data_IF_152846040442
#
_entry.id   IF_152846040442
#
_cell.length_a   1.000
_cell.length_b   1.000
_cell.length_c   1.000
_cell.angle_alpha   90.00
_cell.angle_beta   90.00
_cell.angle_gamma   90.00
#
_symmetry.space_group_name_H-M   'P 1'
#
loop_
_entity.id
_entity.type
_entity.pdbx_description
1 polymer ?
#
# COMPACT_ATOMS: atom_id res chain seq x y z
N UNK A 1 -8.83 62.47 -79.97
CA UNK A 1 -8.61 63.25 -78.14
C UNK A 1 -7.00 62.93 -78.34
N UNK A 2 -6.06 63.74 -78.68
CA UNK A 2 -4.51 63.71 -78.21
C UNK A 2 -4.02 62.61 -77.92
N UNK A 3 -2.84 61.99 -78.94
CA UNK A 3 -1.79 62.92 -79.23
C UNK A 3 -1.32 62.53 -78.19
N UNK A 4 -0.09 61.46 -78.88
CA UNK A 4 1.47 61.46 -78.80
C UNK A 4 1.57 59.71 -78.75
N UNK A 5 1.86 59.37 -79.62
CA UNK A 5 2.80 58.83 -80.76
C UNK A 5 4.33 58.35 -80.44
N UNK A 6 4.35 56.91 -80.46
CA UNK A 6 4.73 56.39 -81.63
C UNK A 6 6.63 55.80 -81.25
N UNK A 7 7.04 54.99 -81.33
CA UNK A 7 7.19 54.04 -82.81
C UNK A 7 7.62 52.81 -81.80
N UNK A 8 7.50 51.79 -82.66
CA UNK A 8 7.05 50.96 -83.85
C UNK A 8 8.67 49.90 -83.64
N UNK A 9 8.61 48.86 -83.81
CA UNK A 9 9.27 47.73 -84.89
C UNK A 9 10.65 47.31 -84.99
N UNK A 10 10.80 46.16 -84.83
CA UNK A 10 11.44 45.77 -86.03
C UNK A 10 13.07 45.65 -85.26
N UNK A 11 13.74 44.29 -84.72
CA UNK A 11 15.11 43.56 -85.12
C UNK A 11 16.38 44.12 -85.05
N UNK A 12 17.03 43.05 -85.24
CA UNK A 12 18.72 43.01 -84.41
C UNK A 12 19.65 43.61 -85.49
N UNK A 13 20.39 44.20 -84.88
CA UNK A 13 22.16 43.91 -85.32
C UNK A 13 22.68 43.03 -84.28
N UNK A 14 23.60 42.19 -84.93
CA UNK A 14 24.66 41.99 -84.67
C UNK A 14 25.52 42.65 -84.84
N UNK A 15 26.59 42.97 -83.45
CA UNK A 15 27.68 43.75 -83.09
C UNK A 15 27.74 43.92 -81.41
N UNK A 16 29.30 43.56 -81.21
CA UNK A 16 30.01 43.67 -80.02
C UNK A 16 29.62 43.75 -78.76
N UNK A 17 29.87 42.54 -77.73
CA UNK A 17 30.52 43.07 -76.65
C UNK A 17 30.21 43.21 -75.26
N UNK A 18 30.09 42.26 -74.50
CA UNK A 18 29.63 42.85 -72.99
C UNK A 18 28.46 43.00 -72.42
N UNK A 19 27.37 42.31 -71.84
CA UNK A 19 27.44 42.19 -70.28
C UNK A 19 26.57 41.16 -69.65
N UNK A 20 26.93 40.53 -68.69
CA UNK A 20 26.23 40.63 -67.04
C UNK A 20 24.99 39.21 -67.36
N UNK A 21 24.92 38.54 -67.52
CA UNK A 21 24.25 37.54 -66.49
C UNK A 21 24.35 37.70 -65.57
N UNK A 22 23.31 38.75 -64.19
CA UNK A 22 22.92 38.57 -63.39
C UNK A 22 22.66 37.38 -62.55
N UNK A 23 23.60 36.31 -61.84
CA UNK A 23 22.81 35.21 -61.18
C UNK A 23 22.91 36.10 -59.59
N UNK A 24 21.77 35.81 -58.97
CA UNK A 24 21.80 36.45 -57.80
C UNK A 24 22.40 35.58 -56.83
N UNK A 25 23.76 35.96 -56.07
CA UNK A 25 24.89 35.18 -55.51
C UNK A 25 24.00 35.76 -54.18
N UNK A 26 23.99 34.07 -53.71
CA UNK A 26 23.57 34.13 -52.20
C UNK A 26 24.69 35.09 -51.24
N UNK A 27 24.05 36.24 -51.05
CA UNK A 27 24.51 36.77 -49.92
C UNK A 27 25.24 35.92 -48.33
N UNK A 28 25.73 35.85 -48.32
CA UNK A 28 25.82 34.64 -47.02
C UNK A 28 27.16 35.77 -46.36
N UNK A 29 26.49 36.54 -45.42
CA UNK A 29 27.26 37.67 -44.60
C UNK A 29 28.11 36.99 -43.79
N UNK A 30 29.31 36.89 -44.19
CA UNK A 30 30.82 36.32 -43.40
C UNK A 30 30.97 37.03 -42.24
N UNK A 31 30.47 37.08 -40.67
CA UNK A 31 30.96 37.63 -40.13
C UNK A 31 32.52 38.07 -39.80
N UNK A 32 32.37 39.63 -39.97
CA UNK A 32 33.92 40.56 -39.83
C UNK A 32 34.20 39.69 -38.37
N UNK A 33 35.57 39.46 -37.59
CA UNK A 33 35.89 38.67 -36.65
C UNK A 33 36.29 39.60 -35.43
N UNK A 34 35.57 40.80 -35.63
CA UNK A 34 34.89 41.95 -34.30
C UNK A 34 34.39 41.35 -33.33
N UNK A 35 33.01 40.36 -33.72
CA UNK A 35 31.73 40.05 -32.76
C UNK A 35 32.16 38.43 -32.27
N UNK A 36 33.35 37.63 -32.80
CA UNK A 36 32.93 36.36 -32.76
C UNK A 36 33.19 35.67 -31.35
N UNK A 37 34.45 37.03 -30.70
CA UNK A 37 34.54 36.97 -29.58
C UNK A 37 33.51 36.77 -28.76
N UNK A 38 32.14 37.72 -29.23
CA UNK A 38 31.50 37.97 -27.74
C UNK A 38 30.68 36.94 -27.90
N UNK A 39 30.43 36.37 -28.91
CA UNK A 39 29.30 34.91 -29.60
C UNK A 39 29.73 33.66 -28.65
N UNK A 40 31.45 33.68 -28.77
CA UNK A 40 32.42 32.74 -28.09
C UNK A 40 32.17 32.50 -26.31
N UNK A 41 32.21 33.54 -26.03
CA UNK A 41 31.92 34.10 -24.44
C UNK A 41 30.20 34.10 -23.95
N UNK A 42 29.91 34.25 -24.80
CA UNK A 42 28.50 34.38 -24.06
C UNK A 42 27.72 32.66 -24.53
N UNK A 43 28.47 32.14 -25.26
CA UNK A 43 28.21 30.94 -25.59
C UNK A 43 29.14 30.30 -24.64
N UNK A 44 30.45 30.17 -24.54
CA UNK A 44 30.74 29.64 -22.73
C UNK A 44 30.02 29.77 -21.27
N UNK A 45 29.82 31.58 -21.33
CA UNK A 45 29.15 31.85 -20.07
C UNK A 45 27.87 31.39 -20.27
N UNK A 46 26.99 30.70 -20.80
CA UNK A 46 25.69 30.62 -21.21
C UNK A 46 25.60 28.75 -20.91
N UNK A 47 26.95 28.14 -21.63
CA UNK A 47 26.83 26.92 -21.25
C UNK A 47 27.33 26.58 -19.87
N UNK A 48 28.54 27.48 -19.36
CA UNK A 48 28.56 27.40 -18.12
C UNK A 48 27.25 27.14 -16.91
N UNK A 49 26.41 28.23 -17.19
CA UNK A 49 25.06 28.51 -16.10
C UNK A 49 24.81 27.43 -16.72
N UNK A 50 24.43 26.96 -17.59
CA UNK A 50 23.16 25.28 -18.35
C UNK A 50 23.74 24.14 -17.09
N UNK A 51 25.49 24.13 -17.44
CA UNK A 51 25.71 23.52 -16.55
C UNK A 51 25.95 23.46 -15.06
N UNK A 52 25.45 24.51 -14.58
CA UNK A 52 25.64 24.96 -13.11
C UNK A 52 24.26 24.39 -12.78
N UNK A 53 23.36 25.21 -13.40
CA UNK A 53 21.71 24.55 -13.54
C UNK A 53 21.44 22.96 -13.31
N UNK A 54 22.11 22.31 -14.19
CA UNK A 54 21.98 21.35 -14.68
C UNK A 54 22.93 20.33 -13.19
N UNK A 55 23.76 20.76 -12.55
CA UNK A 55 24.37 20.07 -11.22
C UNK A 55 23.58 20.71 -10.39
N UNK A 56 23.25 21.67 -10.04
CA UNK A 56 22.13 22.00 -8.89
C UNK A 56 21.11 20.94 -9.19
N UNK A 57 20.17 21.07 -10.22
CA UNK A 57 19.42 19.46 -10.48
C UNK A 57 19.58 18.38 -10.28
N UNK A 58 20.48 18.07 -10.54
CA UNK A 58 21.39 17.00 -10.26
C UNK A 58 21.35 16.46 -8.62
N UNK A 59 22.24 17.56 -7.70
CA UNK A 59 21.98 17.70 -6.28
C UNK A 59 20.41 17.52 -5.50
N UNK A 60 19.94 18.20 -6.29
CA UNK A 60 18.16 18.45 -5.54
C UNK A 60 17.22 17.64 -6.21
N UNK A 61 17.52 16.93 -6.95
CA UNK A 61 16.86 15.87 -7.47
C UNK A 61 16.58 14.60 -6.81
N UNK A 62 15.39 15.09 -5.58
CA UNK A 62 14.57 14.16 -4.96
C UNK A 62 15.20 12.73 -5.35
N UNK A 63 16.22 12.13 -5.20
CA UNK A 63 16.15 11.05 -5.81
C UNK A 63 14.93 9.76 -5.52
N UNK A 64 13.98 10.04 -6.46
CA UNK A 64 12.77 9.33 -6.41
C UNK A 64 12.53 7.95 -5.57
N UNK A 65 13.25 7.33 -5.54
CA UNK A 65 13.84 5.97 -4.31
C UNK A 65 14.40 6.53 -3.11
N UNK A 66 14.62 7.89 -3.14
CA UNK A 66 14.97 7.85 -1.24
C UNK A 66 13.44 8.61 -0.51
N UNK A 67 13.38 8.36 0.83
CA UNK A 67 12.12 8.86 1.41
C UNK A 67 11.88 9.93 1.53
N UNK A 68 11.35 10.82 1.32
CA UNK A 68 10.92 12.38 1.47
C UNK A 68 10.43 12.50 3.35
N UNK A 69 10.52 13.52 3.80
CA UNK A 69 10.32 13.95 5.04
C UNK A 69 8.64 14.00 5.03
N UNK A 70 8.05 14.71 4.12
CA UNK A 70 6.59 14.79 3.96
C UNK A 70 5.92 13.52 3.73
N UNK A 71 7.03 12.42 2.87
CA UNK A 71 6.11 10.93 2.81
C UNK A 71 6.48 10.35 3.84
N UNK A 72 7.76 10.49 4.72
CA UNK A 72 7.28 9.93 5.82
C UNK A 72 6.06 10.44 7.21
N UNK A 73 5.94 11.92 7.04
CA UNK A 73 5.11 12.52 7.79
C UNK A 73 4.03 11.83 7.54
N UNK A 74 3.34 11.26 6.24
CA UNK A 74 2.03 10.45 6.28
C UNK A 74 2.30 9.41 6.52
N UNK A 75 3.45 8.56 6.76
CA UNK A 75 3.49 7.34 7.32
C UNK A 75 3.19 7.39 8.80
N UNK A 76 4.03 8.60 9.09
CA UNK A 76 3.73 8.50 10.74
C UNK A 76 2.77 9.03 11.25
N UNK A 77 1.39 9.83 9.93
CA UNK A 77 0.18 10.40 10.38
C UNK A 77 -0.46 9.40 12.05
N UNK A 78 -0.91 9.37 13.04
CA UNK A 78 -1.45 9.16 14.14
C UNK A 78 -2.23 8.30 13.94
N UNK A 79 -3.28 8.54 12.56
CA UNK A 79 -4.13 7.73 12.07
C UNK A 79 -3.71 5.93 11.87
N UNK A 80 -2.21 6.15 11.21
CA UNK A 80 -1.93 5.11 10.35
C UNK A 80 -1.00 4.16 11.46
N UNK A 81 -0.26 4.91 12.73
CA UNK A 81 0.10 4.75 13.80
C UNK A 81 -1.06 3.82 14.74
N UNK A 82 -1.99 3.96 14.93
CA UNK A 82 -3.21 3.96 15.98
C UNK A 82 -3.62 2.94 15.16
N UNK A 83 -3.57 2.62 13.69
CA UNK A 83 -4.44 1.14 13.26
C UNK A 83 -3.54 0.30 12.67
N UNK A 84 -2.09 0.23 12.84
CA UNK A 84 -0.74 -0.86 13.03
C UNK A 84 -1.39 -1.08 14.36
N UNK A 85 -0.96 -0.64 15.43
CA UNK A 85 -1.03 -0.50 16.91
C UNK A 85 -2.07 -1.76 17.33
N UNK A 86 -3.24 -0.96 16.62
CA UNK A 86 -4.47 -1.34 16.66
C UNK A 86 -4.42 -3.16 16.52
N UNK A 87 -3.62 -3.44 15.13
CA UNK A 87 -3.51 -4.95 14.13
C UNK A 87 -2.48 -5.76 15.27
N UNK A 88 -1.31 -5.25 15.37
CA UNK A 88 -0.54 -5.86 16.38
C UNK A 88 -1.15 -6.31 17.80
N UNK A 89 -1.26 -5.37 18.38
CA UNK A 89 -2.21 -5.47 19.81
C UNK A 89 -3.07 -6.89 19.53
N UNK A 90 -3.73 -6.23 18.83
CA UNK A 90 -5.01 -7.53 18.26
C UNK A 90 -4.13 -9.15 18.06
N UNK A 91 -2.97 -9.19 17.09
CA UNK A 91 -2.35 -10.25 17.50
C UNK A 91 -1.74 -10.70 18.56
N UNK A 92 -1.08 -9.87 19.16
CA UNK A 92 -0.64 -10.10 20.52
C UNK A 92 -1.50 -10.51 21.58
N UNK A 93 -2.83 -9.94 21.71
CA UNK A 93 -3.80 -10.51 22.97
C UNK A 93 -4.41 -12.06 22.34
N UNK A 94 -4.31 -12.54 21.00
CA UNK A 94 -4.97 -13.31 20.48
C UNK A 94 -3.76 -14.56 21.06
N UNK A 95 -2.39 -14.40 21.12
CA UNK A 95 -1.39 -15.19 21.38
C UNK A 95 -1.34 -15.23 22.92
N UNK A 96 -1.77 -14.28 23.76
CA UNK A 96 -1.59 -14.91 25.13
C UNK A 96 -2.99 -14.86 25.47
N UNK A 97 -3.79 -15.25 24.76
CA UNK A 97 -4.95 -15.59 24.99
C UNK A 97 -6.10 -14.36 25.83
N UNK A 98 -5.68 -13.53 25.72
CA UNK A 98 -5.92 -12.21 26.23
C UNK A 98 -7.37 -11.62 25.84
N UNK A 99 -8.19 -12.36 24.53
CA UNK A 99 -9.67 -11.97 24.05
C UNK A 99 -10.10 -13.22 24.07
N UNK A 100 -11.12 -12.57 23.61
CA UNK A 100 -12.77 -13.62 23.55
C UNK A 100 -12.81 -14.02 21.99
N UNK A 101 -13.56 -15.33 22.13
CA UNK A 101 -14.13 -15.38 20.80
C UNK A 101 -15.04 -14.29 20.46
N UNK A 102 -15.76 -13.95 21.43
CA UNK A 102 -16.96 -12.54 20.76
C UNK A 102 -16.60 -11.01 20.72
N UNK A 103 -15.50 -11.13 20.87
CA UNK A 103 -14.30 -9.72 21.03
C UNK A 103 -13.82 -9.97 19.49
N UNK A 104 -13.27 -10.93 19.01
CA UNK A 104 -12.67 -11.01 17.36
C UNK A 104 -13.67 -11.35 16.59
N UNK A 105 -14.75 -12.09 16.63
CA UNK A 105 -15.44 -12.10 15.69
C UNK A 105 -17.38 -11.12 16.00
N UNK A 106 -16.53 -9.90 16.01
CA UNK A 106 -18.02 -8.78 15.92
C UNK A 106 -17.12 -8.30 14.62
N UNK A 107 -18.34 -7.07 14.04
CA UNK A 107 -17.77 -6.14 13.39
C UNK A 107 -16.83 -4.87 13.33
N UNK A 108 -16.96 -4.36 14.67
CA UNK A 108 -15.84 -3.87 15.02
C UNK A 108 -14.66 -3.92 14.95
N UNK A 109 -14.40 -5.35 15.75
CA UNK A 109 -13.25 -5.75 15.53
C UNK A 109 -12.41 -5.98 13.76
N UNK A 110 -13.53 -6.62 13.30
CA UNK A 110 -13.17 -7.14 11.60
C UNK A 110 -13.16 -6.24 11.18
N UNK A 111 -13.33 -4.45 11.53
CA UNK A 111 -13.29 -2.82 10.75
C UNK A 111 -11.58 -3.11 11.37
N UNK A 112 -11.65 -3.18 12.25
CA UNK A 112 -10.09 -2.39 12.92
C UNK A 112 -8.87 -3.71 12.18
N UNK A 113 -9.38 -4.46 11.89
CA UNK A 113 -8.13 -5.77 11.41
C UNK A 113 -8.26 -5.39 9.89
N UNK A 114 -8.86 -4.80 9.24
CA UNK A 114 -8.80 -4.37 7.78
C UNK A 114 -8.34 -3.08 7.89
N UNK A 115 -8.39 -1.99 8.98
CA UNK A 115 -8.15 -0.90 8.65
C UNK A 115 -6.60 -0.64 8.87
N UNK A 116 -5.83 -1.65 9.60
CA UNK A 116 -4.69 -1.79 9.87
C UNK A 116 -4.11 -2.36 8.58
N UNK A 117 -4.83 -3.61 8.38
CA UNK A 117 -4.42 -4.23 6.94
C UNK A 117 -4.48 -3.35 5.37
N UNK A 118 -5.25 -1.76 5.82
CA UNK A 118 -5.01 -1.30 4.44
C UNK A 118 -3.48 -0.17 4.74
N UNK A 119 -3.52 0.27 6.14
CA UNK A 119 -2.05 0.44 6.91
C UNK A 119 -0.94 0.20 6.21
N UNK A 120 -0.88 -1.80 6.68
CA UNK A 120 0.14 -2.52 6.36
C UNK A 120 0.35 -2.31 4.51
N UNK A 121 -0.58 -1.97 4.17
CA UNK A 121 -0.56 -2.66 2.28
C UNK A 121 0.40 -1.01 1.56
N UNK A 122 -0.09 0.16 2.64
CA UNK A 122 0.26 1.18 2.70
C UNK A 122 1.34 1.20 2.69
N UNK A 123 2.06 0.84 3.89
CA UNK A 123 3.48 0.85 4.32
C UNK A 123 4.36 -0.13 3.43
N UNK A 124 3.56 -1.07 3.35
CA UNK A 124 4.64 -1.92 1.85
C UNK A 124 5.19 -1.36 0.91
N UNK A 125 3.68 -0.56 0.67
CA UNK A 125 4.00 0.24 -0.80
C UNK A 125 4.77 0.64 -0.77
N UNK A 126 5.11 1.65 0.06
CA UNK A 126 6.12 3.06 0.41
C UNK A 126 7.34 2.53 0.30
N UNK A 127 7.80 1.18 0.91
CA UNK A 127 9.08 1.01 1.27
C UNK A 127 9.40 0.40 0.22
N UNK A 128 8.70 -0.62 -0.80
CA UNK A 128 9.16 -1.30 -1.77
C UNK A 128 9.31 0.10 -2.75
N UNK A 129 9.24 1.28 -2.93
CA UNK A 129 9.46 2.31 -4.00
C UNK A 129 10.64 3.07 -3.30
N UNK A 130 10.41 3.13 -1.92
CA UNK A 130 11.53 3.71 -1.65
C UNK A 130 12.65 2.79 -0.99
N UNK A 131 13.77 2.59 -1.33
CA UNK A 131 14.52 1.64 -1.55
C UNK A 131 15.82 2.12 -0.25
N UNK A 132 15.80 3.60 0.06
CA UNK A 132 16.91 3.86 0.81
C UNK A 132 16.29 5.23 1.62
N UNK A 133 16.73 5.76 2.51
CA UNK A 133 16.70 7.35 3.10
C UNK A 133 17.90 8.24 2.85
N UNK A 134 18.20 9.48 2.88
CA UNK A 134 18.90 10.48 2.55
C UNK A 134 19.30 10.79 4.18
N UNK A 135 19.91 11.28 4.93
CA UNK A 135 20.58 11.54 5.70
C UNK A 135 21.41 11.04 6.79
N UNK A 136 21.28 10.98 7.96
CA UNK A 136 22.72 10.80 8.82
C UNK A 136 22.95 9.18 8.72
N UNK A 137 24.00 8.45 9.63
CA UNK A 137 23.48 7.05 9.44
C UNK A 137 22.54 6.64 9.95
N UNK A 138 22.45 7.06 11.21
CA UNK A 138 21.22 6.51 11.85
C UNK A 138 20.09 6.35 11.60
N UNK A 139 19.60 7.85 10.62
CA UNK A 139 18.75 7.63 9.57
C UNK A 139 18.01 6.84 9.09
N UNK A 140 19.71 6.27 7.89
CA UNK A 140 19.47 5.57 7.24
C UNK A 140 19.53 3.88 8.13
N UNK A 141 20.11 3.62 8.50
CA UNK A 141 19.86 2.83 9.77
C UNK A 141 18.65 2.15 9.86
N UNK A 142 17.96 3.41 10.91
CA UNK A 142 16.38 3.16 11.53
C UNK A 142 15.80 2.75 10.16
N UNK A 143 15.64 3.62 9.12
CA UNK A 143 14.79 3.20 7.80
C UNK A 143 14.68 1.76 7.31
N UNK A 144 16.12 1.34 7.12
CA UNK A 144 16.35 -0.06 6.94
C UNK A 144 15.62 -0.98 7.47
N UNK A 145 15.58 -0.68 8.92
CA UNK A 145 15.22 -1.46 10.01
C UNK A 145 13.59 -1.61 10.06
N UNK A 146 13.00 -0.33 10.25
CA UNK A 146 11.59 -0.08 9.45
C UNK A 146 11.22 -1.32 8.03
N UNK A 147 12.08 -0.68 7.31
CA UNK A 147 11.60 -1.40 5.88
C UNK A 147 12.01 -3.09 6.16
N UNK A 148 12.58 -3.66 6.88
CA UNK A 148 12.88 -4.87 7.04
C UNK A 148 11.75 -5.40 7.87
N UNK A 149 11.60 -4.58 9.09
CA UNK A 149 9.95 -5.41 9.80
C UNK A 149 8.82 -5.01 9.17
N UNK A 150 8.56 -4.24 7.64
CA UNK A 150 7.23 -4.41 7.36
C UNK A 150 7.46 -5.24 6.31
N UNK A 151 8.94 -5.50 5.33
CA UNK A 151 8.62 -6.72 4.72
C UNK A 151 8.92 -8.40 5.01
N UNK A 152 8.76 -8.78 6.88
CA UNK A 152 8.96 -9.87 7.21
C UNK A 152 7.57 -9.97 7.78
N UNK A 153 7.29 -8.74 8.22
CA UNK A 153 5.10 -8.86 8.39
C UNK A 153 4.41 -9.06 7.17
N UNK A 154 4.90 -8.55 6.45
CA UNK A 154 3.47 -8.20 5.10
C UNK A 154 2.94 -9.38 4.96
N UNK A 155 4.03 -10.97 4.19
CA UNK A 155 3.03 -12.09 3.69
C UNK A 155 2.22 -12.30 4.75
N UNK A 156 3.01 -12.88 6.20
CA UNK A 156 2.51 -13.38 7.33
C UNK A 156 1.03 -12.87 7.49
N UNK A 157 1.05 -11.24 7.67
CA UNK A 157 -0.21 -10.82 8.65
C UNK A 157 -1.36 -10.84 7.58
N UNK A 158 -1.25 -10.38 5.69
CA UNK A 158 -1.88 -10.60 4.81
C UNK A 158 -2.59 -11.83 4.78
N UNK A 159 -1.87 -12.95 4.87
CA UNK A 159 -1.98 -14.25 5.15
C UNK A 159 -3.09 -15.02 6.19
N UNK A 160 -2.91 -14.20 7.22
CA UNK A 160 -3.53 -14.72 8.49
C UNK A 160 -5.37 -13.62 8.62
N UNK A 161 -5.12 -12.90 8.05
CA UNK A 161 -6.10 -11.92 8.00
C UNK A 161 -6.92 -12.47 6.81
N UNK A 162 -6.64 -12.88 4.93
CA UNK A 162 -7.74 -13.46 4.40
C UNK A 162 -7.90 -14.71 5.30
N UNK A 163 -7.19 -15.48 5.84
CA UNK A 163 -7.58 -16.41 6.31
C UNK A 163 -8.89 -16.39 7.71
N UNK A 164 -8.40 -15.40 8.65
CA UNK A 164 -10.20 -14.91 9.75
C UNK A 164 -10.84 -13.92 8.75
N UNK A 165 -10.93 -13.80 7.46
CA UNK A 165 -12.11 -13.10 6.49
C UNK A 165 -13.04 -14.67 6.28
N UNK A 166 -12.50 -15.55 6.18
CA UNK A 166 -13.41 -16.87 5.66
C UNK A 166 -13.94 -17.55 6.95
N UNK A 167 -13.22 -17.40 8.18
CA UNK A 167 -13.65 -17.63 9.46
C UNK A 167 -14.98 -16.77 9.70
N UNK A 168 -14.43 -15.04 9.78
CA UNK A 168 -15.45 -14.02 10.18
C UNK A 168 -16.73 -14.74 9.02
N UNK A 169 -16.71 -14.63 7.72
CA UNK A 169 -17.50 -14.61 6.85
C UNK A 169 -18.11 -16.46 7.15
N UNK A 170 -18.10 -16.97 7.38
CA UNK A 170 -18.54 -18.47 8.14
C UNK A 170 -19.60 -17.86 8.83
N UNK A 171 -19.01 -17.09 10.42
CA UNK A 171 -19.96 -16.91 11.27
C UNK A 171 -20.95 -16.55 10.86
N UNK A 172 -20.64 -15.21 10.10
CA UNK A 172 -21.64 -14.10 9.71
C UNK A 172 -22.71 -14.75 9.01
N UNK A 173 -22.19 -15.27 8.26
CA UNK A 173 -23.73 -16.08 6.83
C UNK A 173 -23.74 -18.01 7.58
N UNK A 174 -23.27 -17.48 8.84
CA UNK A 174 -24.11 -19.34 9.47
C UNK A 174 -23.74 -20.44 8.51
N UNK A 175 -22.47 -20.53 7.70
CA UNK A 175 -22.35 -21.20 6.32
C UNK A 175 -20.83 -21.95 6.97
N UNK A 176 -20.94 -23.63 7.31
CA UNK A 176 -19.62 -24.12 7.68
C UNK A 176 -18.75 -23.84 6.03
N UNK A 177 -18.97 -24.31 5.15
CA UNK A 177 -18.69 -24.52 3.56
C UNK A 177 -17.92 -23.85 3.60
N UNK A 178 -17.88 -22.56 3.36
CA UNK A 178 -16.28 -21.66 3.55
C UNK A 178 -15.37 -21.79 4.39
N UNK A 179 -15.42 -22.51 5.02
CA UNK A 179 -13.99 -23.14 5.59
C UNK A 179 -13.98 -24.40 5.43
N UNK A 180 -15.03 -25.01 4.70
CA UNK A 180 -14.44 -26.70 4.65
C UNK A 180 -13.19 -27.01 4.16
N UNK A 181 -12.49 -26.01 3.06
CA UNK A 181 -11.24 -25.82 2.17
C UNK A 181 -10.22 -26.05 3.44
N UNK A 182 -10.26 -25.42 4.69
CA UNK A 182 -9.20 -26.06 5.83
C UNK A 182 -9.08 -27.27 6.28
N UNK A 183 -9.77 -27.80 5.83
CA UNK A 183 -10.24 -29.36 6.46
C UNK A 183 -8.99 -30.63 6.13
N UNK A 184 -7.94 -29.81 5.22
CA UNK A 184 -6.75 -30.64 4.74
C UNK A 184 -5.93 -29.81 5.26
N UNK A 185 -4.70 -29.98 4.88
CA UNK A 185 -3.51 -28.74 4.95
C UNK A 185 -2.81 -28.63 6.33
N UNK A 186 -2.75 -27.30 6.52
CA UNK A 186 -2.34 -26.88 7.49
C UNK A 186 -2.63 -27.49 9.00
N UNK A 187 -1.89 -27.52 9.68
CA UNK A 187 -2.77 -28.57 11.26
C UNK A 187 -3.57 -27.66 11.97
N UNK A 188 -3.23 -26.19 11.98
CA UNK A 188 -3.55 -25.38 12.98
C UNK A 188 -4.84 -24.97 12.04
N UNK A 189 -5.13 -24.73 11.16
CA UNK A 189 -6.28 -24.35 10.24
C UNK A 189 -7.37 -25.78 10.03
N UNK A 190 -6.20 -26.83 10.36
CA UNK A 190 -7.54 -27.75 10.52
C UNK A 190 -8.77 -27.88 11.54
N UNK A 191 -7.74 -27.99 12.80
CA UNK A 191 -8.20 -27.96 13.81
C UNK A 191 -8.77 -26.85 14.39
N UNK A 192 -8.60 -25.65 14.11
CA UNK A 192 -9.09 -24.67 13.89
C UNK A 192 -10.56 -24.89 13.25
N UNK A 193 -10.77 -25.06 12.47
CA UNK A 193 -11.57 -25.08 11.04
C UNK A 193 -12.58 -25.87 12.06
N UNK A 194 -12.34 -27.43 12.02
CA UNK A 194 -13.31 -28.76 13.13
C UNK A 194 -14.32 -28.09 13.94
N UNK A 195 -13.56 -27.27 14.95
CA UNK A 195 -14.30 -26.87 16.03
C UNK A 195 -14.88 -25.67 15.73
N UNK A 196 -14.56 -24.83 14.99
CA UNK A 196 -15.60 -23.32 14.29
C UNK A 196 -16.39 -23.84 13.53
N UNK A 197 -16.87 -25.05 13.10
CA UNK A 197 -17.51 -25.80 12.21
C UNK A 197 -18.84 -26.08 13.45
N UNK A 198 -18.37 -26.85 14.78
CA UNK A 198 -19.18 -27.46 15.38
C UNK A 198 -19.73 -25.66 15.99
N UNK A 199 -19.11 -24.58 16.14
CA UNK A 199 -19.47 -23.33 16.58
C UNK A 199 -20.86 -23.11 15.58
N UNK A 200 -20.25 -22.75 14.41
CA UNK A 200 -21.79 -22.63 12.85
C UNK A 200 -23.02 -23.77 12.83
N UNK A 201 -22.52 -25.10 13.76
CA UNK A 201 -23.49 -25.92 13.37
C UNK A 201 -24.49 -25.85 14.54
N UNK A 202 -23.99 -25.64 16.19
CA UNK A 202 -24.75 -25.23 17.41
C UNK A 202 -25.85 -23.63 17.03
N UNK A 203 -25.17 -22.98 16.72
CA UNK A 203 -25.32 -21.62 16.52
C UNK A 203 -26.76 -22.03 14.99
N UNK A 204 -26.61 -22.55 14.34
CA UNK A 204 -27.79 -22.49 13.37
C UNK A 204 -29.00 -23.41 14.11
N UNK A 205 -28.65 -24.12 14.61
CA UNK A 205 -29.77 -25.19 14.97
C UNK A 205 -30.48 -24.19 16.15
N UNK A 206 -29.41 -23.14 17.35
CA UNK A 206 -29.96 -22.24 18.08
C UNK A 206 -31.13 -21.39 17.62
N UNK A 207 -30.42 -20.61 16.10
CA UNK A 207 -31.24 -19.79 15.26
C UNK A 207 -32.50 -20.39 14.51
N UNK A 208 -32.43 -21.55 14.66
CA UNK A 208 -34.02 -22.24 14.34
C UNK A 208 -35.11 -22.26 15.34
N UNK A 209 -34.42 -22.46 16.38
CA UNK A 209 -35.05 -22.44 17.82
C UNK A 209 -35.77 -21.27 17.93
N UNK A 210 -34.99 -19.99 17.82
CA UNK A 210 -35.50 -19.23 18.28
C UNK A 210 -36.20 -19.05 16.77
N UNK A 211 -36.34 -18.55 15.98
CA UNK A 211 -36.93 -17.78 14.71
C UNK A 211 -38.27 -19.20 14.45
N UNK A 212 -38.42 -20.19 14.80
CA UNK A 212 -39.60 -21.51 15.02
C UNK A 212 -40.73 -20.74 16.66
N UNK A 213 -40.25 -19.86 17.08
CA UNK A 213 -40.65 -19.57 18.51
C UNK A 213 -40.56 -20.25 19.28
N UNK A 214 -39.96 -21.55 19.34
CA UNK A 214 -39.50 -22.49 20.63
C UNK A 214 -38.90 -21.90 21.92
N UNK A 215 -37.91 -20.75 21.40
CA UNK A 215 -36.79 -20.43 22.19
C UNK A 215 -37.22 -18.53 22.31
N UNK A 216 -37.40 -18.25 23.31
CA UNK A 216 -37.46 -16.70 22.99
C UNK A 216 -36.05 -15.86 23.55
N UNK A 217 -35.52 -15.22 21.98
CA UNK A 217 -34.60 -14.64 22.18
C UNK A 217 -34.15 -13.64 23.17
N UNK A 218 -34.80 -12.83 23.58
CA UNK A 218 -35.64 -11.73 24.37
C UNK A 218 -34.91 -12.48 26.05
N UNK A 219 -35.31 -13.44 26.24
CA UNK A 219 -34.90 -14.19 27.74
C UNK A 219 -33.63 -15.22 27.82
N UNK A 220 -33.57 -15.17 28.99
CA UNK A 220 -31.96 -16.06 29.30
C UNK A 220 -32.17 -17.09 28.61
N UNK A 221 -31.59 -17.30 28.08
CA UNK A 221 -31.53 -19.02 27.24
C UNK A 221 -31.25 -20.09 27.98
N UNK A 222 -30.33 -19.94 29.10
CA UNK A 222 -29.92 -20.79 30.06
C UNK A 222 -31.09 -21.32 31.27
N UNK A 223 -32.01 -19.98 31.56
CA UNK A 223 -33.62 -20.38 31.98
C UNK A 223 -34.64 -20.79 30.78
N UNK A 224 -34.44 -20.42 29.84
CA UNK A 224 -35.93 -20.75 29.07
C UNK A 224 -36.04 -22.53 29.29
N UNK A 225 -36.96 -23.25 27.77
CA UNK A 225 -37.60 -24.41 28.23
C UNK A 225 -36.66 -25.38 28.49
N UNK A 226 -36.35 -26.45 28.78
CA UNK A 226 -35.17 -27.74 28.57
C UNK A 226 -34.55 -28.25 27.09
N UNK A 227 -35.76 -27.67 26.19
CA UNK A 227 -35.05 -27.28 24.90
C UNK A 227 -33.76 -27.01 24.73
N UNK A 228 -34.52 -24.93 25.04
CA UNK A 228 -33.54 -23.89 25.33
C UNK A 228 -32.31 -24.37 25.85
N UNK A 229 -32.34 -24.68 26.98
CA UNK A 229 -31.51 -24.56 27.73
C UNK A 229 -30.10 -25.88 27.38
N UNK A 230 -30.70 -26.79 27.08
CA UNK A 230 -29.56 -27.98 26.25
C UNK A 230 -29.20 -27.36 24.81
N UNK A 231 -30.07 -27.17 24.13
CA UNK A 231 -29.21 -26.07 22.78
C UNK A 231 -28.08 -24.94 23.10
N UNK A 232 -28.58 -24.26 24.15
CA UNK A 232 -28.02 -23.06 24.74
C UNK A 232 -26.53 -23.74 25.34
N UNK A 233 -26.22 -24.58 25.99
CA UNK A 233 -25.67 -25.56 27.02
C UNK A 233 -24.53 -26.32 25.72
N UNK A 234 -25.54 -26.44 24.37
CA UNK A 234 -24.48 -27.51 23.50
C UNK A 234 -23.27 -26.14 22.55
N UNK A 235 -24.02 -24.71 22.48
CA UNK A 235 -22.97 -23.82 21.57
C UNK A 235 -22.24 -23.35 22.89
N UNK A 236 -22.37 -23.04 23.85
CA UNK A 236 -21.40 -22.94 24.88
C UNK A 236 -20.36 -23.62 25.10
N UNK A 237 -20.41 -25.21 24.97
CA UNK A 237 -19.86 -26.18 25.03
C UNK A 237 -18.64 -25.91 23.70
N UNK A 238 -19.36 -25.79 22.43
CA UNK A 238 -18.68 -25.41 21.53
C UNK A 238 -17.61 -24.35 21.44
N UNK A 239 -18.05 -23.05 22.11
CA UNK A 239 -17.25 -21.98 22.49
C UNK A 239 -15.78 -22.54 23.10
N UNK A 240 -16.17 -23.55 24.40
CA UNK A 240 -15.25 -23.71 25.10
C UNK A 240 -14.14 -24.37 24.34
N UNK A 241 -14.87 -25.66 23.99
CA UNK A 241 -14.31 -26.49 22.91
C UNK A 241 -12.99 -25.70 21.85
N UNK A 242 -13.51 -24.44 21.50
CA UNK A 242 -12.82 -23.87 20.34
C UNK A 242 -11.62 -23.12 20.99
N UNK A 243 -12.19 -22.56 22.52
CA UNK A 243 -11.19 -21.94 23.13
C UNK A 243 -10.37 -23.35 23.95
N UNK A 244 -10.33 -24.03 24.31
CA UNK A 244 -9.63 -24.82 24.54
C UNK A 244 -8.56 -25.97 24.02
N UNK A 245 -8.70 -25.59 22.55
CA UNK A 245 -7.42 -26.14 21.27
C UNK A 245 -6.72 -24.69 20.86
N UNK A 246 -7.24 -23.72 21.48
CA UNK A 246 -6.27 -22.45 20.90
C UNK A 246 -6.68 -22.17 19.66
N UNK A 247 -8.36 -22.19 20.04
CA UNK A 247 -8.42 -21.78 18.08
C UNK A 247 -8.13 -20.41 17.54
N UNK A 248 -8.17 -19.27 18.20
CA UNK A 248 -8.12 -17.73 17.71
C UNK A 248 -6.34 -17.99 17.02
N UNK A 249 -5.43 -18.49 18.17
CA UNK A 249 -4.27 -18.51 18.33
C UNK A 249 -3.84 -19.78 16.72
N UNK A 250 -4.76 -20.67 16.61
CA UNK A 250 -4.43 -21.44 15.27
C UNK A 250 -5.30 -20.35 13.78
N UNK A 251 -6.33 -19.92 14.10
CA UNK A 251 -6.74 -19.01 12.46
C UNK A 251 -5.23 -17.70 12.47
N UNK A 252 -4.96 -17.42 13.56
CA UNK A 252 -3.83 -16.26 12.88
C UNK A 252 -2.33 -17.22 12.87
N UNK A 253 -2.50 -18.66 12.66
CA UNK A 253 -1.09 -19.51 13.71
C UNK A 253 -0.14 -18.43 12.09
N UNK A 254 -0.03 -17.86 10.87
CA UNK A 254 0.99 -17.54 10.28
C UNK A 254 1.93 -16.31 10.55
N UNK A 255 0.97 -15.56 11.73
CA UNK A 255 1.79 -14.52 12.59
C UNK A 255 2.87 -14.73 13.40
N UNK A 256 2.04 -15.71 14.13
CA UNK A 256 3.33 -16.44 15.42
C UNK A 256 4.64 -17.13 14.61
N UNK A 257 4.56 -17.65 13.29
CA UNK A 257 6.06 -17.84 12.33
C UNK A 257 7.28 -17.06 12.73
N UNK A 258 6.33 -15.49 12.80
CA UNK A 258 7.59 -14.82 13.33
C UNK A 258 8.51 -15.18 14.09
N UNK A 259 10.07 -14.89 13.66
CA UNK A 259 11.03 -15.46 14.81
C UNK A 259 11.08 -14.40 16.41
N UNK A 260 10.79 -15.14 17.08
CA UNK A 260 10.64 -14.45 18.68
C UNK A 260 9.43 -13.50 18.75
N UNK A 261 8.13 -13.83 18.19
CA UNK A 261 6.86 -13.19 18.51
C UNK A 261 7.17 -12.44 19.89
N UNK A 262 6.90 -13.22 20.80
CA UNK A 262 6.59 -12.76 21.80
C UNK A 262 7.62 -11.51 22.16
N UNK A 263 8.89 -11.26 21.86
CA UNK A 263 9.64 -10.03 22.33
C UNK A 263 9.30 -8.93 20.46
N UNK A 264 8.66 -9.56 19.72
CA UNK A 264 8.75 -8.56 18.75
C UNK A 264 7.84 -7.38 19.00
N UNK A 265 9.34 -5.86 18.43
CA UNK A 265 9.19 -4.95 18.67
C UNK A 265 7.70 -4.25 17.60
N UNK A 266 6.57 -3.64 17.98
CA UNK A 266 5.46 -3.04 16.85
C UNK A 266 5.97 -2.13 15.89
N UNK A 267 5.51 -1.94 15.02
CA UNK A 267 5.79 -1.55 13.56
C UNK A 267 6.10 -0.03 13.96
N UNK A 268 4.83 0.71 14.78
CA UNK A 268 4.98 1.72 15.19
C UNK A 268 6.16 2.45 15.56
N UNK A 269 6.59 1.51 16.66
CA UNK A 269 8.41 1.41 17.31
C UNK A 269 9.49 2.52 16.26
N UNK A 270 9.35 1.02 15.19
CA UNK A 270 10.39 1.43 13.84
C UNK A 270 9.90 2.88 13.43
N UNK A 271 8.59 2.93 12.74
CA UNK A 271 8.26 4.60 12.42
C UNK A 271 9.08 5.52 13.32
N UNK A 272 8.54 5.59 14.63
CA UNK A 272 9.16 6.62 15.28
C UNK A 272 10.30 6.95 15.56
N UNK A 273 11.13 5.61 15.52
CA UNK A 273 12.72 5.17 15.74
C UNK A 273 13.04 6.46 14.24
N UNK A 274 12.25 5.78 13.26
CA UNK A 274 12.86 6.96 12.02
C UNK A 274 12.48 8.13 12.25
N UNK A 275 11.43 8.47 12.55
CA UNK A 275 11.28 9.77 12.44
C UNK A 275 11.96 10.36 13.35
N UNK A 276 12.73 10.02 14.64
CA UNK A 276 13.47 10.94 15.26
C UNK A 276 14.80 11.06 14.96
N UNK A 277 15.09 10.84 13.82
CA UNK A 277 16.16 10.71 12.96
C UNK A 277 16.44 12.03 11.78
N UNK A 278 14.80 12.50 11.66
CA UNK A 278 14.79 13.55 10.43
C UNK A 278 14.41 14.96 11.05
#
# INVERSE_FOLDING_TARGET
MDQNTNNSFTSAPQGGDYSDIIIPNAYAAKPKGKNLKKYIVFGLVGLLFVFLLSFLFKKTVIDSKNMSKEELTTIASEQNIKNIDGLEQTFFKIYNNYISFDDVFNPYMYKKIHEGQVTLVTLKKITDNKQKSSGSKNAVQAYDSFRKAVDERYKLYMEAIAIYDDFYKAYSDMNAEIISKYSSGNLNYKIAAREFTNIINQSVKMKELVDNGTCNAEEDLSKGSPTCQLQYKNLNESFDNFHNVNGLRRVFSDVYELKDYANLQDLSSYINAYMEQI
#
